data_IF_043074991954
#
_entry.id   IF_043074991954
#
_cell.length_a   1.000
_cell.length_b   1.000
_cell.length_c   1.000
_cell.angle_alpha   90.00
_cell.angle_beta   90.00
_cell.angle_gamma   90.00
#
_symmetry.space_group_name_H-M   'P 1'
#
loop_
_entity.id
_entity.type
_entity.pdbx_description
1 polymer ?
#
# COMPACT_ATOMS: atom_id res chain seq x y z
N UNK A 1 18.82 -0.56 20.71
CA UNK A 1 18.48 -1.14 19.45
C UNK A 1 17.21 -1.85 19.22
N UNK A 2 16.08 -1.32 18.46
CA UNK A 2 14.97 -2.01 18.46
C UNK A 2 14.66 -2.47 17.05
N UNK A 3 14.78 -4.00 17.20
CA UNK A 3 14.39 -4.76 16.13
C UNK A 3 13.26 -5.03 15.81
N UNK A 4 12.77 -4.52 14.41
CA UNK A 4 11.57 -4.51 14.59
C UNK A 4 11.02 -5.46 13.43
N UNK A 5 10.06 -6.63 13.52
CA UNK A 5 9.76 -7.67 12.60
C UNK A 5 8.84 -6.84 11.78
N UNK A 6 8.45 -6.43 10.72
CA UNK A 6 7.70 -6.21 10.12
C UNK A 6 6.91 -7.63 9.56
N UNK A 7 5.27 -7.03 10.15
CA UNK A 7 4.41 -8.10 9.91
C UNK A 7 3.00 -7.42 9.38
N UNK A 8 2.92 -7.82 8.04
CA UNK A 8 1.88 -7.29 7.01
C UNK A 8 0.72 -7.56 7.38
N UNK A 9 -0.24 -7.91 8.62
CA UNK A 9 -1.07 -7.88 9.38
C UNK A 9 -0.86 -7.64 10.89
N UNK A 10 -0.29 -6.43 11.30
CA UNK A 10 -0.46 -5.75 12.94
C UNK A 10 -1.99 -4.77 13.44
N UNK A 11 -1.87 -5.64 14.18
CA UNK A 11 -3.41 -5.28 15.62
C UNK A 11 -2.43 -4.43 16.95
N UNK A 12 -2.84 -3.04 16.51
CA UNK A 12 -2.73 -2.24 17.91
C UNK A 12 -3.39 -1.38 18.78
N UNK A 13 -3.48 -1.39 19.90
CA UNK A 13 -4.33 -0.61 20.60
C UNK A 13 -4.14 0.90 20.54
N UNK A 14 -3.15 1.27 19.73
CA UNK A 14 -2.84 2.53 19.28
C UNK A 14 -2.14 2.45 17.66
N UNK A 15 -3.50 2.13 16.79
CA UNK A 15 -2.89 2.01 15.50
C UNK A 15 -2.59 3.59 15.14
N UNK A 16 -2.74 4.42 15.57
CA UNK A 16 -2.48 6.06 15.35
C UNK A 16 -1.21 6.29 15.22
N UNK A 17 -0.59 5.18 16.04
CA UNK A 17 1.31 5.79 16.54
C UNK A 17 1.97 5.19 14.83
N UNK A 18 1.65 4.53 13.94
CA UNK A 18 1.59 3.21 12.98
C UNK A 18 1.10 4.25 11.75
N UNK A 19 -0.03 4.66 12.10
CA UNK A 19 -0.65 5.77 10.61
C UNK A 19 -0.11 6.71 10.72
N UNK A 20 0.99 7.11 9.49
CA UNK A 20 1.17 8.55 9.58
C UNK A 20 2.67 8.71 10.55
N UNK A 21 3.16 7.52 10.39
CA UNK A 21 4.89 7.74 11.19
C UNK A 21 5.72 7.22 10.19
N UNK A 22 6.82 7.79 10.11
CA UNK A 22 8.08 7.43 9.40
C UNK A 22 8.54 6.23 9.32
N UNK A 23 7.99 5.06 9.57
CA UNK A 23 8.41 4.32 10.17
C UNK A 23 8.90 3.20 9.27
N UNK A 24 8.23 3.27 7.98
CA UNK A 24 7.51 2.34 6.78
C UNK A 24 7.41 3.44 5.47
N UNK A 25 8.39 2.49 4.61
CA UNK A 25 8.29 2.85 2.99
C UNK A 25 6.78 2.70 2.51
N UNK A 26 5.81 3.20 2.99
CA UNK A 26 4.68 3.20 2.62
C UNK A 26 4.06 4.25 2.07
N UNK A 27 3.06 4.40 1.05
CA UNK A 27 2.30 5.52 0.12
C UNK A 27 1.51 6.06 1.39
N UNK A 28 1.56 6.91 2.37
CA UNK A 28 0.67 7.23 3.17
C UNK A 28 -0.38 8.41 2.53
N UNK A 29 -0.15 8.53 1.37
CA UNK A 29 -1.25 9.10 0.70
C UNK A 29 -2.43 9.17 0.73
N UNK A 30 -3.59 7.81 0.76
CA UNK A 30 -4.42 7.32 0.38
C UNK A 30 -4.98 7.33 1.42
N UNK A 31 -5.13 8.45 2.53
CA UNK A 31 -6.40 7.82 3.80
C UNK A 31 -7.58 7.47 3.41
N UNK A 32 -8.45 7.28 2.05
CA UNK A 32 -9.50 6.28 1.29
C UNK A 32 -9.27 5.27 1.86
N UNK A 33 -8.18 4.11 1.44
CA UNK A 33 -8.52 2.94 2.04
C UNK A 33 -9.04 2.95 3.15
N UNK A 34 -8.35 3.33 4.51
CA UNK A 34 -8.41 3.26 5.56
C UNK A 34 -10.33 3.51 6.13
N UNK A 35 -10.62 4.55 5.73
CA UNK A 35 -11.95 5.12 5.75
C UNK A 35 -12.83 3.78 5.21
N UNK A 36 -12.83 3.73 3.85
CA UNK A 36 -13.34 2.47 3.40
C UNK A 36 -13.19 1.09 4.28
N UNK A 37 -12.05 0.46 5.05
CA UNK A 37 -11.86 -0.44 5.80
C UNK A 37 -12.73 -0.34 7.26
N UNK A 38 -12.41 0.53 7.65
CA UNK A 38 -13.11 1.01 8.99
C UNK A 38 -14.22 0.90 8.80
N UNK A 39 -15.26 1.63 7.74
CA UNK A 39 -16.63 1.57 7.59
C UNK A 39 -17.21 0.21 7.48
N UNK A 40 -16.59 -0.60 6.41
CA UNK A 40 -16.85 -2.23 6.09
C UNK A 40 -16.85 -2.61 7.70
N UNK A 41 -15.76 -2.84 8.23
CA UNK A 41 -15.47 -3.63 9.40
C UNK A 41 -15.16 -2.53 10.59
N UNK A 42 -16.56 -1.98 11.11
CA UNK A 42 -15.86 -1.27 12.55
C UNK A 42 -15.27 -1.72 13.28
N UNK A 43 -14.40 -1.48 14.13
CA UNK A 43 -14.03 -2.04 15.94
C UNK A 43 -12.89 -2.71 15.68
N UNK A 44 -12.24 -2.99 14.00
CA UNK A 44 -10.92 -3.59 14.06
C UNK A 44 -9.75 -3.53 14.48
N UNK A 45 -9.69 -2.37 14.64
CA UNK A 45 -8.00 -1.67 15.09
C UNK A 45 -6.74 -2.24 14.60
N UNK A 46 -6.69 -2.20 13.22
CA UNK A 46 -5.93 -2.78 12.47
C UNK A 46 -5.31 -1.65 12.06
N UNK A 47 -3.40 -1.72 11.64
CA UNK A 47 -2.86 -0.25 11.28
C UNK A 47 -3.10 -0.88 9.85
N UNK A 48 -3.43 0.19 8.82
CA UNK A 48 -3.96 0.55 7.27
C UNK A 48 -3.12 0.96 6.94
N UNK A 49 -1.88 1.26 7.20
CA UNK A 49 -0.81 2.12 6.01
C UNK A 49 -0.20 1.12 5.21
N UNK A 50 0.19 -0.48 5.17
CA UNK A 50 0.61 -1.39 4.31
C UNK A 50 -0.29 -2.00 3.56
N UNK A 51 -1.74 -1.87 4.03
CA UNK A 51 -3.03 -3.04 3.41
C UNK A 51 -3.24 -2.68 1.98
N UNK A 52 -3.38 -1.37 1.36
CA UNK A 52 -3.15 -1.12 0.01
C UNK A 52 -2.50 -2.03 -0.64
N UNK A 53 -0.85 -2.01 -0.67
CA UNK A 53 0.11 -2.88 -1.46
C UNK A 53 -0.62 -4.09 -1.24
N UNK A 54 -0.29 -5.09 -0.11
CA UNK A 54 -0.84 -6.09 -0.04
C UNK A 54 -2.25 -6.58 -0.54
N UNK A 55 -3.10 -5.83 -0.65
CA UNK A 55 -4.14 -5.81 -1.55
C UNK A 55 -3.90 -5.90 -2.95
N UNK A 56 -3.41 -4.83 -3.28
CA UNK A 56 -2.82 -4.57 -4.93
C UNK A 56 -2.18 -6.32 -5.60
N UNK A 57 -1.23 -6.36 -4.57
CA UNK A 57 0.02 -7.35 -5.49
C UNK A 57 -1.74 -8.82 -5.14
N UNK A 58 -1.94 -8.84 -4.43
CA UNK A 58 -3.15 -10.53 -4.39
C UNK A 58 -3.92 -9.85 -5.37
N UNK A 59 -4.55 -9.07 -5.48
CA UNK A 59 -5.59 -8.92 -6.54
C UNK A 59 -5.30 -8.75 -7.58
N UNK A 60 -3.99 -8.29 -8.23
CA UNK A 60 -3.13 -8.53 -9.72
C UNK A 60 -2.90 -10.19 -10.12
N UNK A 61 -2.61 -10.76 -9.03
CA UNK A 61 -1.82 -12.61 -9.00
C UNK A 61 -3.68 -12.89 -9.26
N UNK A 62 -4.89 -12.43 -8.04
CA UNK A 62 -6.33 -13.13 -8.78
C UNK A 62 -6.71 -12.76 -10.01
N UNK A 63 -6.68 -11.53 -10.28
CA UNK A 63 -6.85 -11.61 -11.57
C UNK A 63 -6.48 -12.01 -13.01
N UNK A 64 -4.96 -12.70 -12.92
CA UNK A 64 -4.06 -13.37 -13.82
C UNK A 64 -5.31 -14.62 -13.63
N UNK A 65 -5.21 -15.18 -12.88
CA UNK A 65 -6.07 -16.37 -12.65
C UNK A 65 -7.49 -16.24 -13.10
N UNK A 66 -7.96 -15.62 -12.99
CA UNK A 66 -9.82 -15.31 -13.33
C UNK A 66 -9.52 -15.16 -14.77
N UNK A 67 -8.60 -14.58 -14.99
CA UNK A 67 -8.20 -14.66 -16.63
C UNK A 67 -7.59 -15.86 -17.76
N UNK A 68 -7.58 -16.83 -16.64
CA UNK A 68 -6.99 -17.76 -17.13
C UNK A 68 -5.45 -17.86 -17.77
N UNK A 69 -5.19 -16.97 -16.96
CA UNK A 69 -3.81 -16.66 -17.36
C UNK A 69 -2.50 -17.13 -16.65
N UNK A 70 -1.06 -17.29 -17.42
CA UNK A 70 -0.07 -17.47 -16.04
C UNK A 70 0.25 -16.09 -15.99
N UNK A 71 0.18 -15.94 -14.01
CA UNK A 71 0.67 -14.60 -13.29
C UNK A 71 1.78 -14.07 -14.00
N UNK A 72 2.68 -14.62 -14.23
CA UNK A 72 4.07 -14.28 -14.36
C UNK A 72 3.75 -13.66 -15.74
N UNK A 73 3.25 -14.27 -16.73
CA UNK A 73 2.94 -13.98 -18.29
C UNK A 73 2.11 -12.48 -18.02
N UNK A 74 1.20 -12.25 -17.42
CA UNK A 74 -0.13 -11.40 -17.11
C UNK A 74 0.99 -9.86 -16.43
N UNK A 75 1.19 -10.20 -15.61
CA UNK A 75 2.09 -9.60 -14.83
C UNK A 75 3.49 -8.70 -16.08
N UNK A 76 4.06 -9.73 -16.43
CA UNK A 76 5.07 -9.18 -17.47
C UNK A 76 4.43 -8.41 -18.99
N UNK A 77 2.94 -7.72 -18.82
CA UNK A 77 2.93 -7.71 -19.89
C UNK A 77 2.02 -6.50 -19.60
N UNK A 78 1.42 -6.07 -18.37
CA UNK A 78 1.01 -5.40 -17.42
C UNK A 78 1.99 -3.65 -17.53
N UNK A 79 1.61 -3.02 -18.06
CA UNK A 79 1.74 -1.23 -18.33
C UNK A 79 1.34 -0.29 -16.82
N UNK A 80 0.37 -0.53 -16.81
CA UNK A 80 -0.33 0.07 -15.63
C UNK A 80 -1.63 -0.32 -14.93
N UNK A 81 -1.17 -0.19 -13.77
CA UNK A 81 -2.35 -0.75 -12.79
C UNK A 81 -3.11 0.39 -11.44
N UNK A 82 -4.35 0.70 -11.72
CA UNK A 82 -4.89 1.27 -10.93
C UNK A 82 -5.47 0.63 -9.66
N UNK A 83 -4.70 0.71 -8.88
CA UNK A 83 -4.94 -0.02 -7.47
C UNK A 83 -5.31 1.09 -6.11
N UNK A 84 -5.85 0.17 -5.22
CA UNK A 84 -5.73 0.81 -4.02
C UNK A 84 -4.82 1.83 -3.33
N UNK A 85 -3.49 1.12 -3.62
CA UNK A 85 -2.52 2.65 -3.32
C UNK A 85 -2.12 2.91 -3.95
N UNK A 86 -3.09 3.33 -5.24
CA UNK A 86 -2.88 4.58 -6.07
C UNK A 86 -2.54 3.70 -7.63
N UNK A 87 -2.70 4.72 -8.48
CA UNK A 87 -1.79 4.34 -9.97
C UNK A 87 -0.30 3.57 -9.99
N UNK A 88 0.25 2.81 -10.36
CA UNK A 88 1.37 2.30 -10.74
C UNK A 88 1.54 2.40 -12.50
N UNK A 89 2.70 2.26 -12.57
CA UNK A 89 3.31 1.92 -14.00
C UNK A 89 4.29 1.45 -14.61
N UNK A 90 4.18 0.82 -14.80
CA UNK A 90 6.02 -0.42 -15.66
C UNK A 90 6.35 0.31 -16.87
N UNK A 91 7.44 0.98 -17.34
CA UNK A 91 8.57 0.97 -18.48
C UNK A 91 8.16 -0.34 -18.54
N UNK A 92 8.49 -0.05 -20.36
CA UNK A 92 8.92 -1.24 -20.83
C UNK A 92 10.16 -1.71 -20.95
N UNK A 93 10.41 -3.04 -21.11
CA UNK A 93 11.51 -3.39 -20.37
C UNK A 93 12.08 -3.58 -18.25
N UNK A 94 11.39 -2.79 -17.81
CA UNK A 94 11.16 -3.14 -16.27
C UNK A 94 10.93 -4.23 -16.07
N UNK A 95 10.99 -4.86 -14.85
CA UNK A 95 10.50 -5.67 -13.77
C UNK A 95 10.04 -4.70 -12.96
N UNK A 96 10.01 -4.06 -12.47
CA UNK A 96 9.41 -2.96 -11.39
C UNK A 96 8.24 -1.82 -11.73
N UNK A 97 7.17 -2.20 -11.00
CA UNK A 97 5.99 -1.38 -11.16
C UNK A 97 6.86 0.02 -10.82
N UNK A 98 6.35 1.23 -10.39
CA UNK A 98 6.47 2.56 -10.03
C UNK A 98 5.05 3.02 -9.53
N UNK A 99 5.23 3.62 -8.72
CA UNK A 99 3.92 4.39 -8.15
C UNK A 99 4.71 6.09 -8.08
N UNK A 100 4.17 7.36 -8.14
CA UNK A 100 4.87 8.54 -8.24
C UNK A 100 4.92 9.03 -6.42
N UNK A 101 6.00 9.32 -6.41
CA UNK A 101 7.18 9.56 -5.32
C UNK A 101 6.32 10.47 -4.26
N UNK A 102 6.04 10.27 -2.75
CA UNK A 102 5.21 10.66 -1.74
C UNK A 102 6.32 11.44 -1.24
N UNK A 103 6.32 13.12 -1.30
CA UNK A 103 7.43 13.59 -0.62
C UNK A 103 6.84 13.76 0.53
N UNK A 104 7.77 13.91 1.82
CA UNK A 104 7.01 14.11 3.29
C UNK A 104 7.88 15.46 3.84
N UNK A 105 7.26 15.88 4.79
CA UNK A 105 8.10 16.79 5.44
C UNK A 105 7.57 16.62 6.67
N UNK A 106 8.53 17.00 8.04
CA UNK A 106 8.23 16.73 9.17
C UNK A 106 7.52 18.49 9.94
N UNK A 107 6.23 18.45 10.10
CA UNK A 107 5.56 19.49 10.82
C UNK A 107 4.72 19.06 12.36
N UNK A 108 4.85 19.22 13.13
CA UNK A 108 4.86 19.24 14.59
C UNK A 108 5.09 17.63 15.11
N UNK A 109 6.25 17.37 14.45
CA UNK A 109 6.66 15.87 14.54
C UNK A 109 5.65 14.81 13.93
N UNK A 110 4.93 15.36 13.16
CA UNK A 110 4.21 14.44 12.30
C UNK A 110 4.46 14.51 10.81
N UNK A 111 4.53 13.23 10.27
CA UNK A 111 4.16 13.46 8.69
C UNK A 111 3.71 14.39 8.13
N UNK A 112 3.87 15.45 7.08
CA UNK A 112 2.84 15.69 6.51
C UNK A 112 3.37 15.75 4.87
N UNK A 113 2.53 15.64 4.03
CA UNK A 113 2.72 15.50 2.37
C UNK A 113 3.30 16.99 2.20
N UNK A 114 4.55 16.48 1.32
CA UNK A 114 5.52 17.48 0.57
C UNK A 114 4.50 18.48 -0.18
N UNK A 115 3.52 18.94 -0.73
CA UNK A 115 2.73 19.58 -1.52
C UNK A 115 3.56 20.53 -2.65
#
# INVERSE_FOLDING_TARGET
MLEHRETEASLSQHPELFEGAWYTDSDLRDFGFKTRFERKYPGMQFATHMMPYAYDDFNLIVQAFERGQNPAVYLRNLTRYEGTAGPITRAPGSGNFQSAPAVWTIRNGKPALYN
#
